data_IF_859825303200
#
_entry.id   IF_859825303200
#
_cell.length_a   1.000
_cell.length_b   1.000
_cell.length_c   1.000
_cell.angle_alpha   90.00
_cell.angle_beta   90.00
_cell.angle_gamma   90.00
#
_symmetry.space_group_name_H-M   'P 1'
#
loop_
_entity.id
_entity.type
_entity.pdbx_description
1 polymer ?
#
# COMPACT_ATOMS: atom_id res chain seq x y z
N UNK A 1 8.61 5.88 -23.11
CA UNK A 1 9.12 4.06 -23.17
C UNK A 1 8.67 3.35 -21.42
N UNK A 2 9.97 4.05 -20.89
CA UNK A 2 10.01 3.76 -19.82
C UNK A 2 8.81 2.44 -18.93
N UNK A 3 7.55 3.42 -18.75
CA UNK A 3 6.33 3.19 -17.76
C UNK A 3 5.92 1.66 -18.59
N UNK A 4 6.01 1.75 -19.78
CA UNK A 4 5.47 0.79 -20.80
C UNK A 4 5.57 -0.45 -20.52
N UNK A 5 7.45 -0.15 -20.54
CA UNK A 5 8.26 -1.86 -20.66
C UNK A 5 8.08 -1.98 -18.98
N UNK A 6 7.74 -1.08 -18.10
CA UNK A 6 7.43 -1.63 -16.72
C UNK A 6 6.44 -2.26 -16.33
N UNK A 7 5.31 -1.89 -17.52
CA UNK A 7 3.64 -2.39 -17.13
C UNK A 7 4.24 -3.84 -18.11
N UNK A 8 4.75 -3.89 -19.22
CA UNK A 8 4.87 -4.72 -19.81
C UNK A 8 5.76 -6.13 -18.85
N UNK A 9 6.49 -5.61 -18.42
CA UNK A 9 7.51 -6.71 -17.84
C UNK A 9 6.04 -7.34 -16.44
N UNK A 10 5.57 -6.95 -15.60
CA UNK A 10 4.64 -7.33 -14.44
C UNK A 10 3.30 -8.08 -15.69
N UNK A 11 2.86 -7.40 -16.75
CA UNK A 11 1.94 -8.23 -17.06
C UNK A 11 2.78 -9.39 -17.53
N UNK A 12 3.78 -9.99 -18.08
CA UNK A 12 4.63 -10.93 -18.37
C UNK A 12 4.48 -11.77 -17.10
N UNK A 13 4.73 -11.18 -16.35
CA UNK A 13 5.05 -12.14 -14.72
C UNK A 13 3.48 -12.84 -14.21
N UNK A 14 2.75 -11.54 -14.43
CA UNK A 14 1.29 -12.24 -14.30
C UNK A 14 0.52 -12.86 -15.51
N UNK A 15 0.74 -13.11 -16.30
CA UNK A 15 0.33 -13.97 -17.42
C UNK A 15 1.01 -15.18 -17.31
N UNK A 16 2.61 -15.28 -16.45
CA UNK A 16 3.35 -16.64 -16.39
C UNK A 16 2.36 -17.31 -15.38
N UNK A 17 2.20 -16.62 -14.14
CA UNK A 17 1.10 -17.49 -12.83
C UNK A 17 -0.26 -18.00 -13.52
N UNK A 18 -0.54 -17.67 -14.55
CA UNK A 18 -1.89 -17.67 -15.13
C UNK A 18 -1.66 -19.25 -16.24
N UNK A 19 -0.73 -18.93 -16.77
CA UNK A 19 -0.05 -19.99 -17.56
C UNK A 19 -0.23 -21.13 -16.50
N UNK A 20 0.64 -21.20 -15.84
CA UNK A 20 0.96 -22.20 -14.95
C UNK A 20 -0.30 -22.51 -14.15
N UNK A 21 -1.21 -21.82 -13.92
CA UNK A 21 -2.25 -22.35 -13.48
C UNK A 21 -3.40 -23.01 -14.14
N UNK A 22 -3.34 -22.51 -15.49
CA UNK A 22 -4.45 -23.78 -16.23
C UNK A 22 -3.82 -24.36 -17.67
N UNK A 23 -2.45 -24.67 -16.96
CA UNK A 23 -1.58 -25.80 -18.12
C UNK A 23 -1.66 -24.64 -19.81
N UNK A 24 -1.41 -23.96 -19.97
CA UNK A 24 -1.08 -23.13 -21.47
C UNK A 24 -0.47 -22.42 -21.23
N UNK A 25 -0.02 -21.72 -22.67
CA UNK A 25 0.88 -20.52 -22.61
C UNK A 25 0.16 -19.53 -23.81
N UNK A 26 0.83 -18.49 -22.96
CA UNK A 26 1.00 -17.29 -24.18
C UNK A 26 1.90 -16.49 -24.98
N UNK A 27 1.11 -16.34 -26.09
CA UNK A 27 2.62 -15.89 -27.08
C UNK A 27 2.87 -14.65 -26.89
N UNK A 28 4.17 -13.87 -27.18
CA UNK A 28 4.48 -12.97 -27.01
C UNK A 28 4.30 -11.82 -27.00
N UNK A 29 3.22 -11.45 -28.46
CA UNK A 29 2.05 -10.94 -29.16
C UNK A 29 0.95 -10.44 -27.96
N UNK A 30 0.54 -11.93 -27.56
CA UNK A 30 -1.08 -11.70 -26.66
C UNK A 30 -0.16 -10.68 -25.44
N UNK A 31 0.58 -11.16 -24.60
CA UNK A 31 1.36 -10.14 -23.75
C UNK A 31 1.77 -8.91 -24.20
N UNK A 32 2.60 -9.02 -24.84
CA UNK A 32 2.39 -7.65 -25.36
C UNK A 32 0.68 -6.19 -25.92
N UNK A 33 -0.04 -7.39 -26.66
CA UNK A 33 -1.23 -7.01 -26.42
C UNK A 33 -2.28 -6.28 -25.17
N UNK A 34 -1.95 -7.57 -24.24
CA UNK A 34 -2.49 -7.05 -22.51
C UNK A 34 -1.81 -6.23 -22.19
N UNK A 35 -0.03 -5.86 -22.39
CA UNK A 35 0.09 -4.53 -21.95
C UNK A 35 0.06 -3.12 -22.36
N UNK A 36 -0.28 -3.13 -23.58
CA UNK A 36 -1.04 -2.13 -24.58
C UNK A 36 -2.25 -1.89 -24.13
N UNK A 37 -3.20 -2.45 -23.59
CA UNK A 37 -4.81 -2.57 -23.30
C UNK A 37 -4.45 -1.88 -22.15
N UNK A 38 -3.57 -2.89 -21.08
CA UNK A 38 -3.34 -2.14 -19.49
C UNK A 38 -3.21 -1.03 -19.61
N UNK A 39 -2.10 -0.45 -20.23
CA UNK A 39 -1.27 1.02 -20.65
C UNK A 39 -2.48 2.05 -21.03
N UNK A 40 -2.88 1.79 -22.00
CA UNK A 40 -4.19 2.66 -22.58
C UNK A 40 -5.50 2.58 -21.56
N UNK A 41 -6.10 1.72 -20.85
CA UNK A 41 -6.77 1.82 -19.81
C UNK A 41 -6.46 2.47 -18.32
N UNK A 42 -5.63 2.36 -18.07
CA UNK A 42 -4.37 3.62 -16.71
C UNK A 42 -5.55 5.12 -16.94
N UNK A 43 -4.84 5.23 -18.59
CA UNK A 43 -5.65 6.52 -18.80
C UNK A 43 -7.08 6.95 -18.72
N UNK A 44 -7.87 5.96 -18.83
CA UNK A 44 -9.05 6.15 -18.68
C UNK A 44 -9.66 6.23 -17.10
N UNK A 45 -9.14 5.21 -16.44
CA UNK A 45 -9.39 5.13 -15.27
C UNK A 45 -8.50 6.27 -14.16
N UNK A 46 -7.73 7.01 -14.51
CA UNK A 46 -7.22 8.14 -14.24
C UNK A 46 -8.00 9.54 -14.36
N UNK A 47 -8.47 9.40 -15.41
CA UNK A 47 -9.51 10.68 -15.81
C UNK A 47 -10.98 10.14 -15.15
N UNK A 48 -11.78 9.52 -15.18
CA UNK A 48 -13.01 8.76 -14.07
C UNK A 48 -12.32 9.14 -12.95
N UNK A 49 -11.26 8.67 -11.86
CA UNK A 49 -10.85 9.28 -11.02
C UNK A 49 -10.81 10.40 -10.33
N UNK A 50 -9.95 11.41 -11.10
CA UNK A 50 -10.06 12.47 -10.66
C UNK A 50 -11.78 13.38 -10.73
N UNK A 51 -12.30 13.04 -12.32
CA UNK A 51 -13.74 13.13 -12.12
C UNK A 51 -14.62 13.39 -10.98
N UNK A 52 -14.37 11.86 -10.16
CA UNK A 52 -15.00 11.05 -8.67
C UNK A 52 -14.60 12.27 -7.84
N UNK A 53 -13.27 12.82 -7.52
CA UNK A 53 -12.06 13.29 -6.30
C UNK A 53 -13.14 14.44 -6.69
N UNK A 54 -13.47 15.30 -8.08
CA UNK A 54 -14.03 16.69 -8.21
C UNK A 54 -14.98 16.48 -8.00
N UNK A 55 -16.01 15.80 -8.33
CA UNK A 55 -17.48 15.86 -7.86
C UNK A 55 -17.97 15.94 -6.65
N UNK A 56 -16.77 15.26 -5.88
CA UNK A 56 -17.08 15.47 -4.55
C UNK A 56 -16.05 16.71 -3.67
N UNK A 57 -15.83 17.37 -5.00
CA UNK A 57 -14.86 18.81 -4.74
C UNK A 57 -14.21 18.56 -3.27
N UNK A 58 -12.82 17.16 -3.86
CA UNK A 58 -11.99 17.27 -3.27
C UNK A 58 -10.60 17.09 -4.47
N UNK A 59 -9.45 17.72 -3.84
CA UNK A 59 -8.39 17.12 -4.92
C UNK A 59 -7.45 15.74 -4.88
N UNK A 60 -7.79 14.87 -3.80
CA UNK A 60 -7.16 13.61 -3.42
C UNK A 60 -8.46 12.49 -3.58
N UNK A 61 -7.72 11.52 -3.99
CA UNK A 61 -9.01 10.28 -4.72
C UNK A 61 -8.59 9.38 -3.49
N UNK A 62 -9.70 8.65 -2.94
CA UNK A 62 -10.10 7.93 -1.88
C UNK A 62 -10.59 6.68 -1.64
N UNK A 63 -10.51 6.02 -1.30
CA UNK A 63 -10.95 4.19 -1.56
C UNK A 63 -12.45 4.37 -2.54
N UNK A 64 -13.28 5.55 -1.45
CA UNK A 64 -15.22 5.13 -2.34
C UNK A 64 -14.76 5.67 -4.14
N UNK A 65 -13.59 6.26 -4.70
CA UNK A 65 -13.41 6.90 -5.98
C UNK A 65 -13.40 5.39 -6.42
N UNK A 66 -12.11 5.18 -6.07
CA UNK A 66 -12.23 3.11 -6.73
C UNK A 66 -13.04 2.30 -6.89
N UNK A 67 -13.81 1.97 -5.17
CA UNK A 67 -15.27 1.41 -5.53
C UNK A 67 -16.48 1.68 -6.44
N UNK A 68 -16.45 2.89 -6.48
CA UNK A 68 -17.07 3.63 -7.83
C UNK A 68 -16.61 3.35 -8.90
N UNK A 69 -15.14 3.31 -9.46
CA UNK A 69 -15.19 2.40 -10.64
C UNK A 69 -15.32 1.40 -10.74
N UNK A 70 -14.65 0.70 -9.91
CA UNK A 70 -15.29 -0.94 -10.14
C UNK A 70 -16.51 -1.38 -10.32
N UNK A 71 -17.72 -0.30 -10.29
CA UNK A 71 -19.21 -0.52 -10.52
C UNK A 71 -19.67 -1.43 -11.10
N UNK A 72 -19.07 -1.20 -12.31
CA UNK A 72 -19.36 -1.80 -13.31
C UNK A 72 -19.84 -3.50 -13.53
N UNK A 73 -19.09 -4.19 -12.29
CA UNK A 73 -18.98 -5.25 -12.13
C UNK A 73 -19.06 -6.02 -10.74
N UNK A 74 -20.09 -6.66 -10.53
CA UNK A 74 -20.88 -6.87 -8.95
C UNK A 74 -19.54 -7.31 -8.42
N UNK A 75 -19.23 -8.74 -9.07
CA UNK A 75 -17.87 -9.25 -8.58
C UNK A 75 -16.67 -8.45 -8.37
N UNK A 76 -16.17 -7.93 -9.17
CA UNK A 76 -15.47 -7.21 -9.14
C UNK A 76 -15.11 -6.10 -8.12
N UNK A 77 -16.78 -5.39 -7.68
CA UNK A 77 -16.67 -4.58 -6.81
C UNK A 77 -16.98 -4.95 -5.75
N UNK A 78 -17.08 -6.02 -5.35
CA UNK A 78 -17.10 -6.95 -3.80
C UNK A 78 -15.78 -7.77 -3.61
N UNK A 79 -14.77 -7.71 -4.62
CA UNK A 79 -13.26 -8.14 -4.27
C UNK A 79 -12.70 -6.91 -4.25
N UNK A 80 -12.93 -5.82 -4.72
CA UNK A 80 -11.93 -4.53 -4.26
C UNK A 80 -12.29 -4.12 -3.46
N UNK A 81 -13.98 -4.14 -2.63
CA UNK A 81 -14.23 -3.64 -1.09
C UNK A 81 -13.46 -4.58 -0.29
N UNK A 82 -13.32 -5.79 -0.61
CA UNK A 82 -12.56 -6.63 0.51
C UNK A 82 -11.46 -6.46 0.73
N UNK A 83 -10.71 -6.30 -0.45
CA UNK A 83 -9.05 -5.42 -0.63
C UNK A 83 -9.17 -4.38 0.56
N UNK A 84 -9.60 -3.32 0.05
CA UNK A 84 -9.44 -2.37 0.80
C UNK A 84 -9.79 -2.34 2.23
N UNK A 85 -10.56 -3.39 2.65
CA UNK A 85 -11.01 -3.47 4.51
C UNK A 85 -9.19 -4.39 4.94
N UNK A 86 -9.34 -5.28 4.47
CA UNK A 86 -7.57 -5.97 4.41
C UNK A 86 -6.58 -4.91 4.73
N UNK A 87 -6.77 -4.09 3.53
CA UNK A 87 -5.22 -2.81 3.65
C UNK A 87 -5.63 -2.06 4.97
N UNK A 88 -7.01 -1.67 5.08
CA UNK A 88 -7.13 -0.81 6.33
C UNK A 88 -6.98 -1.77 7.58
N UNK A 89 -7.63 -2.81 7.47
CA UNK A 89 -6.62 -3.39 8.72
C UNK A 89 -5.50 -3.53 9.31
N UNK A 90 -4.77 -4.01 8.42
CA UNK A 90 -3.46 -4.03 8.41
C UNK A 90 -2.39 -2.70 8.35
N UNK A 91 -3.38 -1.70 8.05
CA UNK A 91 -2.28 -0.40 8.20
C UNK A 91 -2.84 0.09 9.54
N UNK A 92 -4.25 -0.14 10.54
CA UNK A 92 -4.29 -0.24 11.93
C UNK A 92 -3.56 -0.51 12.37
N UNK A 93 -2.88 -2.13 12.39
CA UNK A 93 -2.06 -3.37 13.22
C UNK A 93 -0.27 -2.76 12.84
N UNK A 94 -0.43 -1.49 11.75
CA UNK A 94 1.34 -1.38 11.88
C UNK A 94 1.01 0.10 12.30
N UNK A 95 0.12 0.66 12.86
CA UNK A 95 0.12 1.90 13.48
C UNK A 95 0.19 1.85 15.10
N UNK A 96 -0.58 0.15 15.57
CA UNK A 96 0.00 0.06 16.61
C UNK A 96 0.86 -0.19 17.32
N UNK A 97 1.36 -1.03 16.23
CA UNK A 97 3.14 -1.69 16.53
C UNK A 97 3.81 -0.26 16.24
N UNK A 98 3.51 0.43 15.64
CA UNK A 98 4.33 2.00 15.81
C UNK A 98 4.73 2.57 17.35
N UNK A 99 3.32 2.55 17.35
CA UNK A 99 3.04 3.01 18.93
C UNK A 99 3.23 2.44 19.96
N UNK A 100 3.16 0.97 20.14
CA UNK A 100 3.95 0.50 21.33
C UNK A 100 5.83 0.30 20.93
N UNK A 101 6.55 0.16 19.82
CA UNK A 101 7.60 0.57 19.73
C UNK A 101 8.35 1.85 19.95
N UNK A 102 7.39 2.95 20.01
CA UNK A 102 7.74 4.40 20.80
C UNK A 102 7.55 4.81 22.43
N UNK A 103 6.51 3.86 22.59
CA UNK A 103 6.35 3.80 24.36
C UNK A 103 7.48 2.71 24.83
N UNK A 104 8.31 1.52 24.01
CA UNK A 104 9.00 0.78 24.76
C UNK A 104 10.63 1.76 24.65
N UNK A 105 10.83 2.37 23.22
CA UNK A 105 11.85 3.42 23.59
C UNK A 105 12.09 4.82 24.29
N UNK A 106 10.46 4.85 24.82
CA UNK A 106 10.37 6.12 26.04
C UNK A 106 10.81 5.43 27.23
N UNK A 107 10.65 4.17 27.67
CA UNK A 107 10.57 3.58 28.63
C UNK A 107 12.17 3.17 29.05
N UNK A 108 12.29 2.32 28.34
CA UNK A 108 14.11 2.20 28.25
C UNK A 108 15.27 3.63 28.55
N UNK A 109 14.56 4.38 27.71
CA UNK A 109 15.57 6.11 28.16
C UNK A 109 15.14 6.85 29.45
N UNK A 110 13.85 6.35 30.15
CA UNK A 110 13.53 6.69 31.69
C UNK A 110 14.77 6.13 32.85
N UNK A 111 14.60 4.43 32.70
CA UNK A 111 15.46 3.89 32.94
C UNK A 111 16.95 3.79 33.60
N UNK A 112 17.61 4.52 31.65
CA UNK A 112 18.69 4.87 32.03
C UNK A 112 19.09 6.00 33.02
N UNK A 113 18.47 7.35 32.66
CA UNK A 113 18.48 8.35 33.60
C UNK A 113 18.32 8.12 35.19
N UNK A 114 17.98 7.14 35.48
CA UNK A 114 17.84 6.94 37.12
C UNK A 114 18.72 6.08 37.67
N UNK A 115 19.75 5.45 36.92
CA UNK A 115 21.22 5.25 37.29
C UNK A 115 22.13 5.90 37.28
N UNK A 116 22.05 6.80 36.11
CA UNK A 116 23.22 8.16 36.71
C UNK A 116 22.93 8.63 37.76
N UNK A 117 21.58 9.14 38.08
CA UNK A 117 21.54 9.97 39.45
C UNK A 117 21.71 9.70 40.94
N UNK A 118 21.95 8.32 40.83
CA UNK A 118 22.42 7.48 42.06
C UNK A 118 23.91 8.17 42.41
N UNK A 119 24.78 7.70 41.63
CA UNK A 119 25.96 8.09 41.39
C UNK A 119 26.65 9.57 41.84
N UNK A 120 25.90 10.20 41.72
CA UNK A 120 26.57 11.82 41.68
C UNK A 120 26.04 12.26 43.31
N UNK A 121 25.47 11.54 43.76
CA UNK A 121 24.74 11.78 45.07
C UNK A 121 26.14 11.75 46.38
N UNK A 122 26.72 10.90 46.28
CA UNK A 122 27.90 10.15 47.67
C UNK A 122 29.17 11.35 47.45
N UNK A 123 29.51 11.53 46.55
CA UNK A 123 30.60 12.77 46.97
C UNK A 123 30.83 13.96 47.37
N UNK A 124 29.72 14.66 48.58
CA UNK A 124 30.08 15.96 49.12
C UNK A 124 29.62 16.00 50.09
N UNK A 125 30.38 15.13 51.34
CA UNK A 125 30.58 15.31 52.66
C UNK A 125 31.86 14.74 53.16
N UNK A 126 33.06 14.99 52.70
CA UNK A 126 34.55 15.39 53.57
C UNK A 126 35.43 16.48 52.86
N UNK A 127 35.18 17.71 53.48
CA UNK A 127 36.07 18.32 54.07
C UNK A 127 35.88 20.18 53.89
#
# INVERSE_FOLDING_TARGET
>A
QRLKAAVHYTVGCLCQDVAEDKDLHFSKQTIAAISEITFRQCEIFAKDLEMFARHAKRSTVTTEDVKLLARRSSSLLKYITQKGEEITSSNMEQKEKKKKKSSAAKEGRAAGEQEAAVIESEDSNMA
#
